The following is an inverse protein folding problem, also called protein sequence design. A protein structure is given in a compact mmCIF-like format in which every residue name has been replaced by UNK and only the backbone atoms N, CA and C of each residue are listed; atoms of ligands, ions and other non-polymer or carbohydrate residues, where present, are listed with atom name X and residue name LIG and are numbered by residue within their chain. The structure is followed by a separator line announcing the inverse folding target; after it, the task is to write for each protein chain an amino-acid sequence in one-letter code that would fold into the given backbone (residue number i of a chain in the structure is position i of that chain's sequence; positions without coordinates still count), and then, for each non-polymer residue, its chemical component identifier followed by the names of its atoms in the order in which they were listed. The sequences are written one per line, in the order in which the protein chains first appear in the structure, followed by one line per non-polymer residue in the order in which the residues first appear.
data_IF_891559326925
#
_entry.id   IF_891559326925
#
_cell.length_a   1.000
_cell.length_b   1.000
_cell.length_c   1.000
_cell.angle_alpha   90.00
_cell.angle_beta   90.00
_cell.angle_gamma   90.00
#
_symmetry.space_group_name_H-M   'P 1'
#
loop_
_entity.id
_entity.type
_entity.pdbx_description
1 polymer ?
#
# COMPACT_ATOMS: atom_id res chain seq x y z
N UNK A 1 -1.50 -5.15 -4.13
CA UNK A 1 -1.22 -3.98 -5.06
C UNK A 1 -1.07 -4.06 -5.96
N UNK A 2 0.10 -4.79 -6.43
CA UNK A 2 0.65 -5.00 -8.06
C UNK A 2 0.11 -6.27 -8.71
N UNK A 3 -0.60 -6.91 -7.88
CA UNK A 3 -1.53 -7.47 -8.93
C UNK A 3 -2.70 -7.23 -9.11
N UNK A 4 -3.38 -6.52 -8.53
CA UNK A 4 -4.75 -5.54 -8.35
C UNK A 4 -3.98 -4.70 -9.74
N UNK A 5 -3.33 -3.54 -9.59
CA UNK A 5 -2.93 -3.23 -10.72
C UNK A 5 -2.62 -4.14 -12.24
N UNK A 6 -2.35 -5.14 -12.39
CA UNK A 6 -2.35 -5.66 -13.25
C UNK A 6 -3.47 -6.41 -13.97
N UNK A 7 -4.23 -6.91 -12.94
CA UNK A 7 -5.68 -7.16 -13.37
C UNK A 7 -6.83 -6.30 -13.91
N UNK A 8 -6.39 -5.27 -13.19
CA UNK A 8 -6.97 -4.03 -13.69
C UNK A 8 -6.87 -3.47 -15.09
N UNK A 9 -5.67 -3.57 -15.06
CA UNK A 9 -5.28 -3.22 -16.65
C UNK A 9 -6.04 -4.40 -17.79
N UNK A 10 -6.02 -5.27 -17.48
CA UNK A 10 -6.21 -6.69 -18.37
C UNK A 10 -7.60 -6.77 -18.16
N UNK A 11 -8.57 -6.44 -17.24
CA UNK A 11 -9.68 -6.82 -17.13
C UNK A 11 -10.77 -5.72 -17.65
N UNK A 12 -11.45 -5.97 -18.76
CA UNK A 12 -12.25 -4.93 -19.53
C UNK A 12 -13.82 -5.25 -18.80
N UNK A 13 -14.49 -3.94 -18.78
CA UNK A 13 -15.86 -3.76 -18.29
C UNK A 13 -16.59 -2.76 -19.13
N UNK A 14 -17.56 -2.28 -19.55
CA UNK A 14 -18.46 -1.33 -19.98
C UNK A 14 -17.28 -0.90 -21.31
N UNK A 15 -16.85 -1.67 -21.68
CA UNK A 15 -15.65 -1.34 -23.37
C UNK A 15 -14.44 -1.08 -22.97
N UNK A 16 -14.31 -0.83 -21.65
CA UNK A 16 -12.71 -0.44 -21.65
C UNK A 16 -12.46 -0.93 -20.41
N UNK A 17 -10.62 -0.72 -19.77
CA UNK A 17 -10.35 -1.58 -18.93
C UNK A 17 -10.89 -1.08 -17.37
N UNK A 18 -10.77 -2.03 -16.77
CA UNK A 18 -11.32 -1.47 -15.42
C UNK A 18 -10.54 -0.97 -14.22
N UNK A 19 -8.98 -0.27 -14.91
CA UNK A 19 -8.28 0.46 -14.30
C UNK A 19 -8.82 2.15 -14.86
N UNK A 20 -9.83 2.54 -15.78
CA UNK A 20 -10.12 3.62 -16.39
C UNK A 20 -11.58 4.03 -15.43
N UNK A 21 -11.85 3.20 -14.88
CA UNK A 21 -13.45 3.22 -13.63
C UNK A 21 -12.32 4.34 -12.33
N UNK A 22 -13.56 4.99 -12.53
CA UNK A 22 -12.62 6.30 -11.35
C UNK A 22 -12.59 5.49 -10.08
N UNK A 23 -13.58 4.87 -9.34
CA UNK A 23 -13.94 3.95 -8.51
C UNK A 23 -12.72 3.31 -8.42
N UNK A 24 -12.18 2.00 -9.48
CA UNK A 24 -10.93 1.33 -9.24
C UNK A 24 -9.93 2.35 -9.18
N UNK A 25 -9.33 3.10 -9.84
CA UNK A 25 -8.04 4.25 -10.07
C UNK A 25 -8.26 4.68 -8.59
N UNK A 26 -9.48 5.36 -7.77
CA UNK A 26 -9.27 5.83 -6.45
C UNK A 26 -8.78 4.46 -5.61
N UNK A 27 -9.45 3.67 -6.04
CA UNK A 27 -8.48 1.94 -5.08
C UNK A 27 -7.68 2.27 -4.81
N UNK A 28 -6.69 1.57 -6.54
CA UNK A 28 -5.44 1.63 -6.38
C UNK A 28 -4.18 2.55 -6.31
N UNK A 29 -4.86 3.87 -6.40
CA UNK A 29 -3.99 5.33 -5.71
C UNK A 29 -3.69 5.27 -4.45
N UNK A 30 -4.64 4.56 -3.00
CA UNK A 30 -5.00 4.52 -2.09
C UNK A 30 -3.98 3.50 -1.63
N UNK A 31 -4.23 2.31 -2.17
CA UNK A 31 -3.55 1.17 -1.92
C UNK A 31 -1.75 1.84 -2.00
N UNK A 32 -1.41 2.13 -3.23
CA UNK A 32 -0.21 2.58 -3.49
C UNK A 32 0.18 3.95 -2.41
N UNK A 33 -0.48 4.46 -1.89
CA UNK A 33 -0.44 5.76 -0.70
C UNK A 33 0.12 5.09 0.40
N UNK A 34 -0.71 3.77 0.87
CA UNK A 34 -0.47 3.62 1.78
C UNK A 34 0.72 2.66 1.93
N UNK A 35 0.96 1.83 1.00
CA UNK A 35 2.04 1.12 0.87
C UNK A 35 3.09 1.82 0.77
N UNK A 36 3.67 2.91 0.00
CA UNK A 36 4.60 4.02 0.28
C UNK A 36 4.94 4.52 2.07
N UNK A 37 3.82 5.02 2.53
CA UNK A 37 3.65 5.54 3.51
C UNK A 37 4.20 4.15 4.81
N UNK A 38 4.00 2.88 4.50
CA UNK A 38 4.27 2.12 5.20
C UNK A 38 5.88 1.61 5.03
N UNK A 39 6.24 1.79 3.63
CA UNK A 39 7.85 1.83 3.94
C UNK A 39 8.56 2.74 4.20
N UNK A 40 7.99 4.22 4.10
CA UNK A 40 8.82 5.56 4.65
C UNK A 40 8.74 5.63 6.20
N UNK A 41 7.65 4.23 6.72
CA UNK A 41 7.77 4.24 8.27
C UNK A 41 8.98 3.39 8.63
N UNK A 42 8.62 2.10 7.74
CA UNK A 42 10.08 1.20 8.24
C UNK A 42 11.17 1.92 7.74
N UNK A 43 11.48 2.64 7.10
CA UNK A 43 12.86 3.04 6.49
C UNK A 43 13.47 3.46 7.62
N UNK A 44 12.61 4.56 8.11
CA UNK A 44 12.45 5.21 9.33
C UNK A 44 13.13 5.08 10.49
N UNK A 45 12.25 4.19 10.85
CA UNK A 45 12.98 2.96 12.03
C UNK A 45 13.97 2.65 11.58
N UNK A 46 14.63 1.76 10.00
CA UNK A 46 15.94 1.46 10.19
C UNK A 46 16.93 2.51 10.10
N UNK A 47 16.40 3.26 9.76
CA UNK A 47 17.82 4.82 9.52
C UNK A 47 18.50 4.65 10.58
N UNK A 48 17.48 5.29 11.72
CA UNK A 48 17.61 5.17 13.58
C UNK A 48 18.05 4.38 14.24
N UNK A 49 17.94 3.39 13.90
CA UNK A 49 18.85 2.02 14.24
C UNK A 49 20.17 1.99 13.96
N UNK A 50 20.33 2.27 12.70
CA UNK A 50 21.49 1.74 12.08
C UNK A 50 22.64 2.80 12.44
N UNK A 51 22.28 4.32 12.50
CA UNK A 51 22.77 5.41 13.25
C UNK A 51 22.71 5.54 14.87
N UNK A 52 22.47 4.17 15.48
CA UNK A 52 22.27 4.29 16.68
C UNK A 52 22.12 4.88 17.69
N UNK A 53 20.64 5.36 16.89
CA UNK A 53 19.53 5.94 17.91
C UNK A 53 18.68 5.60 18.59
N UNK A 54 18.14 5.72 19.89
CA UNK A 54 16.63 5.47 20.17
C UNK A 54 15.78 5.37 19.00
N UNK A 55 15.00 3.89 18.71
CA UNK A 55 14.27 4.04 17.55
C UNK A 55 12.73 2.99 18.12
N UNK A 56 12.36 3.14 19.14
CA UNK A 56 11.47 2.11 19.41
C UNK A 56 9.97 2.47 19.24
N UNK A 57 10.25 4.05 19.00
CA UNK A 57 8.70 4.52 19.09
C UNK A 57 8.53 4.69 17.69
N UNK A 58 9.99 4.65 16.73
CA UNK A 58 9.63 4.75 15.25
C UNK A 58 9.27 2.94 14.95
N UNK A 59 9.65 2.16 15.79
CA UNK A 59 10.04 1.06 15.09
C UNK A 59 8.08 0.03 15.57
N UNK A 60 7.70 0.48 16.59
CA UNK A 60 6.10 0.32 17.15
C UNK A 60 4.99 0.94 15.89
N UNK A 61 5.42 1.97 15.65
CA UNK A 61 4.36 3.25 14.99
C UNK A 61 4.55 2.51 13.30
N UNK A 62 5.99 1.81 12.81
CA UNK A 62 6.27 1.02 11.69
C UNK A 62 5.60 0.01 11.50
N UNK A 63 5.50 -0.86 12.73
CA UNK A 63 5.22 -2.24 12.92
C UNK A 63 3.50 -2.40 12.90
N UNK A 64 2.80 -1.36 13.56
CA UNK A 64 1.36 -1.11 13.98
C UNK A 64 0.79 -0.56 12.47
N UNK A 65 1.57 0.47 11.48
CA UNK A 65 0.89 0.71 10.64
C UNK A 65 0.90 -0.28 8.98
N UNK A 66 2.07 -0.70 9.06
CA UNK A 66 2.71 -1.54 8.29
C UNK A 66 1.77 -2.83 7.78
N UNK A 67 1.42 -3.32 9.42
CA UNK A 67 0.30 -4.72 8.92
C UNK A 67 -0.81 -4.59 8.89
N UNK A 68 -1.72 -3.11 9.81
CA UNK A 68 -3.05 -2.73 9.36
C UNK A 68 -2.88 -2.53 7.24
N UNK A 69 -1.98 -1.66 7.00
CA UNK A 69 -1.82 -1.26 5.53
C UNK A 69 -1.56 -2.64 4.77
N UNK A 70 -0.99 -3.90 5.14
CA UNK A 70 -1.12 -4.56 4.40
C UNK A 70 -2.15 -5.41 4.48
N UNK A 71 -2.88 -5.57 5.35
CA UNK A 71 -4.57 -6.17 5.36
C UNK A 71 -5.33 -5.38 4.35
N UNK A 72 -5.51 -4.43 4.76
CA UNK A 72 -6.03 -2.93 3.91
C UNK A 72 -5.72 -3.39 2.46
N UNK A 73 -4.84 -3.48 2.13
CA UNK A 73 -4.18 -3.46 0.77
C UNK A 73 -4.85 -4.87 0.12
N UNK A 74 -4.62 -6.32 0.84
CA UNK A 74 -4.76 -7.43 0.61
C UNK A 74 -6.20 -7.46 0.13
N UNK A 75 -7.29 -6.85 1.08
CA UNK A 75 -8.56 -6.49 1.63
C UNK A 75 -9.20 -5.91 0.31
N UNK A 76 -8.38 -4.31 -0.44
CA UNK A 76 -8.69 -3.97 -1.39
C UNK A 76 -8.90 -5.00 -2.74
N UNK A 77 -7.61 -5.50 -2.75
CA UNK A 77 -7.17 -5.92 -4.14
C UNK A 77 -7.80 -6.57 -4.51
N UNK A 78 -8.67 -7.71 -3.74
CA UNK A 78 -9.77 -8.96 -3.70
C UNK A 78 -11.01 -8.44 -4.30
N UNK A 79 -11.11 -7.39 -4.18
CA UNK A 79 -12.46 -6.28 -4.45
C UNK A 79 -11.95 -5.58 -5.68
N UNK A 80 -11.04 -5.25 -6.56
CA UNK A 80 -10.71 -4.59 -7.91
C UNK A 80 -10.56 -5.99 -8.70
#
# INVERSE_FOLDING_TARGET
YQAALAYAQERESFGRPISEHQAVAFRLADMATQLEAARLLVLQAAELRDAGKPCLKEACMAKLFASEAAEKICSDAIQV
#
